data_IF_844062778905
#
_entry.id   IF_844062778905
#
_cell.length_a   1.000
_cell.length_b   1.000
_cell.length_c   1.000
_cell.angle_alpha   90.00
_cell.angle_beta   90.00
_cell.angle_gamma   90.00
#
_symmetry.space_group_name_H-M   'P 1'
#
loop_
_entity.id
_entity.type
_entity.pdbx_description
1 polymer ?
#
# COMPACT_ATOMS: atom_id res chain seq x y z
N UNK A 1 33.26 -35.07 -46.07
CA UNK A 1 32.32 -34.84 -45.92
C UNK A 1 32.49 -33.80 -45.07
N UNK A 2 31.79 -32.58 -45.50
CA UNK A 2 31.71 -31.22 -44.61
C UNK A 2 30.46 -31.00 -43.94
N UNK A 3 30.54 -30.65 -42.24
CA UNK A 3 29.31 -30.74 -41.64
C UNK A 3 29.06 -29.34 -42.20
N UNK A 4 27.43 -29.39 -42.16
CA UNK A 4 27.00 -27.92 -42.27
C UNK A 4 26.27 -26.79 -40.64
N UNK A 5 26.89 -26.08 -40.60
CA UNK A 5 26.71 -25.74 -39.16
C UNK A 5 24.80 -25.39 -39.10
N UNK A 6 24.86 -25.54 -37.66
CA UNK A 6 23.16 -25.50 -37.60
C UNK A 6 22.25 -23.92 -37.27
N UNK A 7 23.02 -23.17 -37.22
CA UNK A 7 23.16 -21.64 -37.42
C UNK A 7 22.33 -20.68 -38.78
N UNK A 8 22.51 -21.70 -40.62
CA UNK A 8 22.36 -21.13 -40.96
C UNK A 8 20.65 -21.71 -41.34
N UNK A 9 19.30 -21.00 -40.84
CA UNK A 9 18.36 -20.54 -40.99
C UNK A 9 18.06 -19.71 -42.09
N UNK A 10 17.19 -20.36 -43.49
CA UNK A 10 17.04 -19.24 -44.36
C UNK A 10 15.76 -18.23 -43.78
N UNK A 11 15.69 -16.43 -43.71
CA UNK A 11 15.04 -16.33 -42.81
C UNK A 11 13.56 -15.89 -44.21
N UNK A 12 12.60 -16.47 -43.74
CA UNK A 12 11.40 -16.58 -44.99
C UNK A 12 11.19 -15.06 -44.56
N UNK A 13 10.49 -14.07 -45.27
CA UNK A 13 10.06 -12.95 -45.67
C UNK A 13 8.38 -13.37 -45.96
N UNK A 14 7.47 -13.17 -44.46
CA UNK A 14 6.54 -13.13 -44.79
C UNK A 14 6.00 -12.02 -43.70
N UNK A 15 5.19 -11.03 -44.76
CA UNK A 15 4.20 -9.84 -44.18
C UNK A 15 3.31 -10.28 -43.53
N UNK A 16 2.75 -9.90 -42.04
CA UNK A 16 1.89 -10.15 -41.70
C UNK A 16 1.36 -9.22 -40.32
N UNK A 17 0.73 -7.77 -40.54
CA UNK A 17 0.20 -7.29 -39.18
C UNK A 17 0.96 -7.14 -38.03
N UNK A 18 1.20 -5.82 -37.98
CA UNK A 18 2.20 -5.19 -36.71
C UNK A 18 1.38 -5.58 -35.12
N UNK A 19 2.06 -5.55 -34.22
CA UNK A 19 1.69 -6.16 -33.18
C UNK A 19 -0.02 -5.25 -32.55
N UNK A 20 -1.12 -6.53 -32.85
CA UNK A 20 -2.14 -6.24 -32.21
C UNK A 20 -2.09 -5.99 -30.73
N UNK A 21 -2.08 -4.55 -30.76
CA UNK A 21 -2.40 -4.27 -29.23
C UNK A 21 -3.37 -5.42 -28.55
N UNK A 22 -2.93 -5.96 -27.72
CA UNK A 22 -3.42 -6.85 -27.17
C UNK A 22 -3.98 -6.17 -25.87
N UNK A 23 -5.22 -5.58 -26.23
CA UNK A 23 -6.20 -4.85 -25.16
C UNK A 23 -6.43 -6.25 -23.83
N UNK A 24 -5.32 -6.26 -23.28
CA UNK A 24 -5.02 -6.92 -21.50
C UNK A 24 -6.24 -6.02 -21.19
N UNK A 25 -7.68 -6.50 -21.58
CA UNK A 25 -8.68 -6.77 -20.72
C UNK A 25 -8.87 -7.52 -19.73
N UNK A 26 -7.59 -6.92 -18.48
CA UNK A 26 -7.35 -7.79 -17.47
C UNK A 26 -8.75 -8.02 -16.66
N UNK A 27 -9.45 -8.91 -16.45
CA UNK A 27 -10.63 -9.01 -15.19
C UNK A 27 -9.87 -9.31 -14.02
N UNK A 28 -9.50 -7.62 -14.16
CA UNK A 28 -8.47 -7.65 -12.15
C UNK A 28 -9.67 -8.07 -11.04
N UNK A 29 -10.00 -9.24 -10.97
CA UNK A 29 -11.07 -9.33 -9.74
C UNK A 29 -10.38 -10.06 -8.53
N UNK A 30 -9.27 -9.72 -9.04
CA UNK A 30 -8.03 -10.71 -8.04
C UNK A 30 -6.92 -9.60 -6.99
N UNK A 31 -7.38 -8.60 -7.12
CA UNK A 31 -6.66 -7.08 -6.01
C UNK A 31 -7.44 -6.96 -5.33
N UNK A 32 -7.80 -7.10 -4.30
CA UNK A 32 -8.44 -6.45 -3.13
C UNK A 32 -7.85 -5.02 -2.51
N UNK A 33 -7.95 -4.31 -3.84
CA UNK A 33 -7.03 -3.03 -3.38
C UNK A 33 -8.09 -2.33 -2.28
N UNK A 34 -7.59 -2.21 -1.10
CA UNK A 34 -8.13 -1.04 -0.22
C UNK A 34 -7.83 0.13 0.08
N UNK A 35 -8.78 1.04 -0.25
CA UNK A 35 -8.40 2.88 -0.06
C UNK A 35 -8.47 2.92 1.64
N UNK A 36 -7.23 3.09 2.05
CA UNK A 36 -7.10 3.35 3.15
C UNK A 36 -7.76 4.70 4.25
N UNK A 37 -7.59 5.78 2.81
CA UNK A 37 -7.94 7.21 3.54
C UNK A 37 -9.65 7.36 3.38
N UNK A 38 -10.02 6.42 2.65
CA UNK A 38 -11.79 6.69 2.27
C UNK A 38 -12.80 6.09 2.97
N UNK A 39 -11.97 4.76 3.73
CA UNK A 39 -12.88 4.07 4.13
C UNK A 39 -13.19 4.48 6.16
N UNK A 40 -14.24 4.72 6.41
CA UNK A 40 -14.58 5.33 7.88
C UNK A 40 -14.39 3.69 8.52
N UNK A 41 -13.28 3.33 9.09
CA UNK A 41 -13.34 1.73 10.29
C UNK A 41 -13.66 2.31 11.25
N UNK A 42 -14.28 3.38 12.01
CA UNK A 42 -14.57 3.35 13.55
C UNK A 42 -15.83 2.60 13.73
N UNK A 43 -16.43 2.44 12.71
CA UNK A 43 -17.60 2.01 12.49
C UNK A 43 -17.81 0.27 12.56
N UNK A 44 -16.72 -0.50 12.70
CA UNK A 44 -16.08 -1.53 12.09
C UNK A 44 -16.43 -2.37 13.68
N UNK A 45 -16.79 -3.56 13.29
CA UNK A 45 -16.86 -4.39 14.71
C UNK A 45 -15.30 -4.78 14.82
N UNK A 46 -14.39 -4.69 13.84
CA UNK A 46 -13.29 -5.12 14.28
C UNK A 46 -12.45 -3.53 14.78
N UNK A 47 -12.99 -2.73 14.83
CA UNK A 47 -12.15 -1.90 15.20
C UNK A 47 -11.58 -1.27 16.65
N UNK A 48 -12.13 -1.89 17.85
CA UNK A 48 -11.66 -1.93 18.99
C UNK A 48 -10.90 -3.15 19.33
N UNK A 49 -11.09 -4.25 18.18
CA UNK A 49 -9.25 -5.17 18.86
C UNK A 49 -8.19 -4.32 17.69
N UNK A 50 -7.78 -3.58 17.21
CA UNK A 50 -6.99 -2.92 16.15
C UNK A 50 -6.77 -1.89 17.22
N UNK A 51 -7.54 -1.14 17.92
CA UNK A 51 -6.77 -0.52 19.31
C UNK A 51 -6.31 -1.30 20.07
N UNK A 52 -6.97 -2.13 20.66
CA UNK A 52 -6.36 -3.02 22.02
C UNK A 52 -4.67 -3.32 21.12
N UNK A 53 -4.81 -3.88 20.30
CA UNK A 53 -3.47 -4.06 19.60
C UNK A 53 -2.66 -3.29 19.44
N UNK A 54 -3.02 -2.14 19.12
CA UNK A 54 -1.89 -1.43 18.86
C UNK A 54 -1.39 -0.47 20.29
N UNK A 55 -2.16 -0.37 21.21
CA UNK A 55 -2.34 -0.17 22.51
C UNK A 55 -1.71 -0.83 23.56
N UNK A 56 -1.51 -2.24 23.03
CA UNK A 56 -0.70 -3.41 23.64
C UNK A 56 0.69 -3.59 22.91
N UNK A 57 1.13 -2.61 22.03
CA UNK A 57 2.48 -2.48 21.78
C UNK A 57 3.39 -1.31 22.87
N UNK A 58 4.30 -1.74 23.25
CA UNK A 58 5.28 -1.24 23.87
C UNK A 58 6.07 -0.04 23.40
N UNK A 59 5.47 0.25 22.40
CA UNK A 59 6.28 1.87 21.36
C UNK A 59 5.00 2.76 21.46
N UNK A 60 3.80 2.59 21.92
CA UNK A 60 2.80 3.27 21.64
C UNK A 60 2.85 4.21 21.88
N UNK A 61 3.00 4.12 23.78
CA UNK A 61 2.90 5.66 24.27
C UNK A 61 4.33 6.54 23.96
N UNK A 62 5.39 6.26 23.51
CA UNK A 62 6.23 7.19 22.65
C UNK A 62 5.74 7.73 21.88
N UNK A 63 5.23 6.93 20.62
CA UNK A 63 4.31 6.72 19.67
C UNK A 63 3.23 7.70 19.42
N UNK A 64 2.06 7.58 20.36
CA UNK A 64 1.45 8.99 20.46
C UNK A 64 1.39 10.09 20.89
N UNK A 65 2.72 10.03 22.02
CA UNK A 65 2.95 11.07 22.18
C UNK A 65 4.28 11.93 21.24
N UNK A 66 4.99 11.60 20.52
CA UNK A 66 5.44 11.77 19.44
C UNK A 66 4.49 12.68 18.11
N UNK A 67 3.95 11.87 18.21
CA UNK A 67 2.81 12.24 17.12
C UNK A 67 1.75 13.67 17.44
N UNK A 68 1.42 13.60 18.59
CA UNK A 68 0.77 14.77 19.66
C UNK A 68 1.17 15.98 19.18
N UNK A 69 2.59 15.67 19.78
CA UNK A 69 3.65 17.00 20.02
C UNK A 69 4.93 17.37 18.83
N UNK A 70 5.14 16.55 17.86
CA UNK A 70 6.10 16.45 17.01
C UNK A 70 5.42 16.51 15.49
N UNK A 71 4.94 15.38 15.03
CA UNK A 71 3.87 15.49 14.16
C UNK A 71 2.67 16.52 13.70
N UNK A 72 1.70 16.27 14.48
CA UNK A 72 0.19 16.77 14.39
C UNK A 72 0.83 18.67 14.25
N UNK A 73 1.61 19.22 15.25
CA UNK A 73 1.62 20.74 14.81
C UNK A 73 2.36 21.45 13.89
N UNK A 74 3.24 20.52 13.46
CA UNK A 74 4.17 20.76 12.06
C UNK A 74 2.77 20.26 10.67
N UNK A 75 2.01 19.02 10.87
CA UNK A 75 1.32 18.66 9.76
C UNK A 75 0.14 18.51 10.04
N UNK A 76 -1.17 19.13 10.27
CA UNK A 76 -2.03 18.86 11.16
C UNK A 76 -2.99 17.83 9.71
N UNK A 77 -2.71 18.05 8.88
CA UNK A 77 -3.70 17.01 7.65
C UNK A 77 -2.69 16.15 7.43
N UNK A 78 -1.73 15.28 8.04
CA UNK A 78 -1.21 14.20 7.82
C UNK A 78 -2.19 13.18 7.43
N UNK A 79 -2.10 12.36 6.14
CA UNK A 79 -2.65 11.05 6.23
C UNK A 79 -2.09 9.81 6.75
N UNK A 80 -2.98 8.84 6.98
CA UNK A 80 -2.68 7.38 7.67
C UNK A 80 -0.99 7.31 7.02
N UNK A 81 -1.28 6.94 5.56
CA UNK A 81 -0.15 6.52 4.89
C UNK A 81 0.79 7.55 5.10
N UNK A 82 0.99 8.28 5.21
CA UNK A 82 2.37 9.14 5.53
C UNK A 82 3.02 9.10 6.73
N UNK A 83 2.15 8.84 7.52
CA UNK A 83 2.04 8.77 8.63
C UNK A 83 3.31 7.26 9.43
N UNK A 84 2.26 6.97 8.59
CA UNK A 84 3.00 5.03 8.82
C UNK A 84 4.69 4.92 8.05
N UNK A 85 4.28 6.35 6.36
CA UNK A 85 5.88 6.00 6.16
C UNK A 85 6.81 6.82 6.98
N UNK A 86 6.54 8.08 7.64
CA UNK A 86 7.17 8.25 8.62
C UNK A 86 7.90 8.30 10.04
N UNK A 87 6.85 7.54 10.56
CA UNK A 87 7.31 6.29 11.76
C UNK A 87 7.39 5.26 11.56
N UNK A 88 7.95 4.61 10.32
CA UNK A 88 8.17 3.29 9.94
C UNK A 88 7.30 2.25 10.67
N UNK A 89 6.33 2.14 10.79
CA UNK A 89 5.08 1.64 11.53
C UNK A 89 3.40 0.66 10.39
N UNK A 90 2.99 -0.04 11.05
CA UNK A 90 2.03 -0.10 9.86
C UNK A 90 0.89 0.88 9.60
N UNK A 91 0.10 0.82 8.58
CA UNK A 91 -0.93 1.66 8.56
C UNK A 91 -2.15 1.52 9.45
N UNK A 92 -2.31 0.59 10.43
CA UNK A 92 -3.49 0.04 11.03
C UNK A 92 -2.42 0.36 12.45
N UNK A 93 -1.45 0.79 13.15
CA UNK A 93 -0.97 1.65 14.34
C UNK A 93 -1.18 3.28 13.32
N UNK A 94 -1.01 3.51 12.47
CA UNK A 94 -0.98 4.92 12.22
C UNK A 94 -2.11 5.59 12.50
N UNK A 95 -3.22 4.37 12.00
CA UNK A 95 -4.93 4.96 11.78
C UNK A 95 -5.47 5.19 13.35
N UNK A 96 -4.97 4.65 14.25
CA UNK A 96 -4.87 4.51 15.97
C UNK A 96 -4.23 5.77 16.24
N UNK A 97 -3.34 5.78 16.06
CA UNK A 97 -2.74 7.28 16.77
C UNK A 97 -3.51 8.37 16.16
N UNK A 98 -3.25 8.53 14.98
CA UNK A 98 -3.80 9.60 14.52
C UNK A 98 -5.56 9.99 15.00
N UNK A 99 -5.94 8.60 15.43
CA UNK A 99 -7.34 8.94 15.61
C UNK A 99 -7.36 8.95 17.44
N UNK A 100 -6.83 8.53 18.21
CA UNK A 100 -6.36 8.82 19.57
C UNK A 100 -6.16 10.63 19.94
N UNK A 101 -4.75 10.42 18.89
CA UNK A 101 -3.94 12.32 19.06
C UNK A 101 -5.31 13.00 18.78
N UNK A 102 -6.35 12.53 18.20
CA UNK A 102 -7.49 13.97 17.84
C UNK A 102 -8.38 13.50 18.58
N UNK A 103 -8.79 12.57 19.05
CA UNK A 103 -9.91 12.38 20.26
C UNK A 103 -9.46 12.60 21.75
N UNK A 104 -8.45 13.08 22.26
CA UNK A 104 -8.09 13.50 23.64
C UNK A 104 -7.91 15.30 23.56
N UNK A 105 -8.80 15.90 22.65
CA UNK A 105 -9.09 17.06 22.96
C UNK A 105 -9.71 17.85 24.23
#
# INVERSE_FOLDING_TARGET
MKQARLTDRPVASTSGSGPDKVTQKASDTSTFRIDIEGINFKNDALWPFLVETVKRNPLYAGLIGYTRDKVLPNEPNITVRELASKLSISPGEAMVLLFESQSEK
#
